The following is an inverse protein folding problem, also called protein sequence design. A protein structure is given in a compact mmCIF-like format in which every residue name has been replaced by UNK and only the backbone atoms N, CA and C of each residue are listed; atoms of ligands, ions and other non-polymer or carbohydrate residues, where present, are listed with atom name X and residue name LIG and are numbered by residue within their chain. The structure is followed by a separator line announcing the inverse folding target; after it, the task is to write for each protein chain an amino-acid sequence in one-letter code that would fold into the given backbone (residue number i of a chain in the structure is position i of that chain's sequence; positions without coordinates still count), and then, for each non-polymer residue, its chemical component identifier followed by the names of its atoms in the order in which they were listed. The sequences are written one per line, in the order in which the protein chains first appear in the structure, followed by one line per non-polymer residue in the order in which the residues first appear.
data_IF_956137672318
#
_entry.id   IF_956137672318
#
_cell.length_a   1.000
_cell.length_b   1.000
_cell.length_c   1.000
_cell.angle_alpha   90.00
_cell.angle_beta   90.00
_cell.angle_gamma   90.00
#
_symmetry.space_group_name_H-M   'P 1'
#
loop_
_entity.id
_entity.type
_entity.pdbx_description
1 polymer ?
#
# COMPACT_ATOMS: atom_id res chain seq x y z
N UNK A 1 -31.69 22.44 16.88
CA UNK A 1 -30.41 21.28 17.50
C UNK A 1 -31.29 19.68 17.36
N UNK A 2 -32.51 19.50 17.09
CA UNK A 2 -33.48 18.51 16.93
C UNK A 2 -33.38 17.44 15.17
N UNK A 3 -32.68 18.52 14.28
CA UNK A 3 -32.31 18.37 13.31
C UNK A 3 -30.96 17.69 12.94
N UNK A 4 -30.20 18.30 13.50
CA UNK A 4 -28.68 17.96 13.82
C UNK A 4 -28.58 16.14 14.63
N UNK A 5 -29.50 16.49 15.18
CA UNK A 5 -29.88 14.74 15.95
C UNK A 5 -29.85 13.77 15.47
N UNK A 6 -31.31 14.41 14.90
CA UNK A 6 -31.94 12.97 13.49
C UNK A 6 -30.89 12.73 12.69
N UNK A 7 -29.93 13.61 11.88
CA UNK A 7 -29.19 13.54 10.66
C UNK A 7 -27.50 12.58 11.34
N UNK A 8 -27.34 13.10 12.67
CA UNK A 8 -26.27 12.23 12.93
C UNK A 8 -27.08 11.02 13.76
N UNK A 9 -28.42 10.83 13.92
CA UNK A 9 -28.88 9.35 13.60
C UNK A 9 -29.16 8.57 12.85
N UNK A 10 -29.36 8.92 11.58
CA UNK A 10 -29.75 8.68 10.58
C UNK A 10 -28.10 8.09 9.62
N UNK A 11 -27.08 9.34 10.30
CA UNK A 11 -25.96 8.75 9.80
C UNK A 11 -25.13 7.10 10.22
N UNK A 12 -26.10 7.24 11.62
CA UNK A 12 -25.22 6.14 12.59
C UNK A 12 -26.29 4.38 11.89
N UNK A 13 -26.73 4.24 11.31
CA UNK A 13 -27.65 4.05 10.82
C UNK A 13 -27.38 3.31 8.87
N UNK A 14 -26.16 3.83 8.31
CA UNK A 14 -25.81 3.02 7.25
C UNK A 14 -24.68 2.65 7.71
N UNK A 15 -24.90 1.20 7.94
CA UNK A 15 -23.84 0.00 8.29
C UNK A 15 -22.97 0.20 7.01
N UNK A 16 -21.43 -0.16 7.38
CA UNK A 16 -20.13 -0.11 6.83
C UNK A 16 -20.66 -1.21 5.30
N UNK A 17 -20.40 -1.10 4.00
CA UNK A 17 -21.06 -1.51 3.03
C UNK A 17 -19.72 -0.78 1.85
N UNK A 18 -19.68 -2.21 0.56
CA UNK A 18 -18.32 -1.71 -0.17
C UNK A 18 -19.06 -0.09 -1.15
N UNK A 19 -19.87 0.05 -0.93
CA UNK A 19 -20.75 1.49 -1.88
C UNK A 19 -20.35 2.23 -1.29
N UNK A 20 -20.34 2.84 0.30
CA UNK A 20 -19.65 3.50 1.16
C UNK A 20 -18.41 3.76 1.16
N UNK A 21 -17.03 3.31 0.81
CA UNK A 21 -16.22 3.45 0.89
C UNK A 21 -16.01 4.66 0.27
N UNK A 22 -14.97 5.92 0.80
CA UNK A 22 -14.59 7.10 0.80
C UNK A 22 -14.38 6.92 -0.91
N UNK A 23 -14.66 8.23 -1.89
CA UNK A 23 -14.63 8.46 -2.86
C UNK A 23 -13.11 9.43 -3.13
N UNK A 24 -12.75 9.97 -2.09
CA UNK A 24 -11.13 10.35 -2.03
C UNK A 24 -10.45 10.08 -0.47
N UNK A 25 -9.14 10.61 -0.39
CA UNK A 25 -8.87 10.24 0.89
C UNK A 25 -8.14 8.81 0.99
N UNK A 26 -7.51 8.24 1.84
CA UNK A 26 -6.67 7.00 2.63
C UNK A 26 -7.48 5.88 2.62
N UNK A 27 -7.28 4.83 1.91
CA UNK A 27 -7.71 3.63 2.64
C UNK A 27 -6.20 2.66 3.07
N UNK A 28 -6.05 1.66 3.93
CA UNK A 28 -4.98 1.00 4.17
C UNK A 28 -5.44 -0.50 4.05
N UNK A 29 -5.41 -1.40 3.23
CA UNK A 29 -5.31 -2.92 3.41
C UNK A 29 -4.34 -3.53 4.07
N UNK A 30 -4.78 -3.84 4.95
CA UNK A 30 -3.61 -4.98 5.44
C UNK A 30 -4.02 -6.28 5.91
N UNK A 31 -3.12 -7.52 5.96
CA UNK A 31 -2.95 -8.72 6.19
C UNK A 31 -2.27 -9.85 5.56
N UNK A 32 -2.46 -11.36 5.75
CA UNK A 32 -1.04 -12.57 5.68
C UNK A 32 -1.10 -11.78 4.15
N UNK A 33 -0.23 -12.90 3.75
CA UNK A 33 0.82 -12.50 2.24
C UNK A 33 -0.76 -14.13 2.07
N UNK A 34 -0.89 -13.58 0.22
CA UNK A 34 -2.01 -14.79 0.12
C UNK A 34 -3.70 -14.53 -0.20
N UNK A 35 -3.63 -13.58 1.35
CA UNK A 35 -5.26 -13.59 1.96
C UNK A 35 -6.07 -12.46 0.77
N UNK A 36 -5.34 -12.25 -0.67
CA UNK A 36 -6.53 -11.46 -1.47
C UNK A 36 -6.33 -10.25 -1.69
N UNK A 37 -5.68 -9.47 -0.94
CA UNK A 37 -5.21 -8.22 -0.22
C UNK A 37 -5.48 -7.33 -1.35
N UNK A 38 -4.56 -7.30 -2.44
CA UNK A 38 -4.35 -7.10 -3.86
C UNK A 38 -5.59 -6.83 -4.59
N UNK A 39 -6.04 -8.65 -4.69
CA UNK A 39 -7.57 -8.49 -5.43
C UNK A 39 -8.34 -7.39 -5.10
N UNK A 40 -8.76 -7.78 -3.10
CA UNK A 40 -9.26 -6.31 -3.04
C UNK A 40 -9.42 -5.09 -3.14
N UNK A 41 -8.14 -4.56 -3.01
CA UNK A 41 -7.59 -3.10 -3.84
C UNK A 41 -8.27 -3.01 -5.02
N UNK A 42 -7.92 -3.69 -5.88
CA UNK A 42 -8.68 -3.96 -7.32
C UNK A 42 -10.39 -3.64 -7.70
N UNK A 43 -10.79 -4.30 -7.11
CA UNK A 43 -12.44 -4.94 -6.86
C UNK A 43 -12.60 -3.11 -5.95
N UNK A 44 -12.03 -2.47 -5.09
CA UNK A 44 -12.91 -1.36 -4.56
C UNK A 44 -12.53 -0.49 -5.42
N UNK A 45 -11.55 -0.34 -6.30
CA UNK A 45 -10.86 0.34 -7.43
C UNK A 45 -11.95 0.56 -8.72
N UNK A 46 -12.11 -0.92 -9.23
CA UNK A 46 -13.28 -1.22 -10.29
C UNK A 46 -14.38 -0.70 -9.48
N UNK A 47 -14.87 -0.63 -8.57
CA UNK A 47 -16.69 -0.42 -8.09
C UNK A 47 -16.24 0.94 -8.13
N UNK A 48 -15.29 1.68 -7.74
CA UNK A 48 -15.40 3.17 -7.51
C UNK A 48 -15.15 3.81 -9.40
N UNK A 49 -14.67 3.29 -9.76
CA UNK A 49 -14.28 3.51 -11.16
C UNK A 49 -15.66 3.53 -12.09
N UNK A 50 -16.79 2.79 -11.49
CA UNK A 50 -18.23 2.73 -12.15
C UNK A 50 -18.93 3.58 -11.79
N UNK A 51 -19.23 3.52 -10.06
CA UNK A 51 -19.60 4.85 -9.45
C UNK A 51 -19.20 6.04 -9.10
N UNK A 52 -17.83 6.30 -9.42
CA UNK A 52 -17.53 7.20 -9.71
C UNK A 52 -17.11 8.03 -11.19
N UNK A 53 -17.91 8.53 -11.87
CA UNK A 53 -17.23 8.65 -13.45
C UNK A 53 -16.22 9.72 -13.57
N UNK A 54 -15.47 9.57 -14.51
CA UNK A 54 -14.46 10.33 -14.41
C UNK A 54 -13.16 10.30 -13.86
N UNK A 55 -13.15 9.58 -12.77
CA UNK A 55 -11.83 9.12 -12.11
C UNK A 55 -11.02 7.96 -12.86
N UNK A 56 -9.80 7.89 -12.72
CA UNK A 56 -8.87 7.27 -13.42
C UNK A 56 -7.92 6.42 -12.16
N UNK A 57 -8.19 4.81 -12.96
CA UNK A 57 -7.16 4.07 -11.91
C UNK A 57 -5.87 3.92 -12.50
N UNK A 58 -4.99 4.44 -10.75
CA UNK A 58 -3.22 4.38 -11.41
C UNK A 58 -3.15 3.13 -10.39
N UNK A 59 -2.53 2.14 -11.16
CA UNK A 59 -1.56 1.62 -10.72
C UNK A 59 0.17 2.01 -10.58
N UNK A 60 0.37 2.25 -9.29
CA UNK A 60 1.12 2.60 -8.53
C UNK A 60 2.74 2.20 -8.32
N UNK A 61 3.96 2.25 -8.96
CA UNK A 61 5.45 1.56 -8.57
C UNK A 61 5.30 0.37 -9.30
N UNK A 62 4.37 -0.27 -10.63
CA UNK A 62 4.19 -1.81 -10.28
C UNK A 62 5.21 -2.32 -11.97
N UNK A 63 5.58 -3.48 -11.11
CA UNK A 63 6.82 -3.71 -12.69
C UNK A 63 6.23 -4.28 -13.62
N UNK A 64 6.91 -4.38 -14.67
CA UNK A 64 6.75 -4.41 -16.27
C UNK A 64 6.13 -5.08 -16.32
N UNK A 65 6.25 -7.01 -15.80
CA UNK A 65 5.52 -7.97 -16.09
C UNK A 65 4.24 -7.53 -15.70
N UNK A 66 3.73 -6.94 -14.00
CA UNK A 66 2.31 -7.12 -14.37
C UNK A 66 1.52 -5.86 -14.66
N UNK A 67 2.21 -5.32 -15.37
CA UNK A 67 1.64 -4.39 -16.47
C UNK A 67 0.88 -4.34 -17.36
N UNK A 68 2.08 -5.27 -17.80
CA UNK A 68 1.33 -6.00 -19.19
C UNK A 68 0.06 -7.14 -18.79
N UNK A 69 -0.38 -7.74 -17.58
CA UNK A 69 -1.33 -8.27 -17.46
C UNK A 69 -2.89 -7.99 -17.07
N UNK A 70 -2.49 -6.17 -16.64
CA UNK A 70 -3.37 -5.67 -16.18
C UNK A 70 -4.35 -5.15 -17.52
N UNK A 71 -5.96 -4.96 -17.30
CA UNK A 71 -6.56 -3.95 -18.33
C UNK A 71 -6.01 -2.31 -18.61
N UNK A 72 -6.00 -2.08 -20.29
CA UNK A 72 -5.74 -1.21 -20.53
C UNK A 72 -6.46 0.29 -20.29
N UNK A 73 -7.08 -0.04 -19.53
CA UNK A 73 -7.90 1.20 -18.62
C UNK A 73 -7.01 1.59 -17.52
N UNK A 74 -6.21 1.49 -16.80
CA UNK A 74 -5.71 1.34 -15.55
C UNK A 74 -4.15 1.69 -16.51
N UNK A 75 -4.12 3.25 -15.53
CA UNK A 75 -2.85 4.21 -15.85
C UNK A 75 -1.95 3.61 -15.18
N UNK A 76 -0.16 3.43 -15.73
CA UNK A 76 0.41 3.21 -14.87
C UNK A 76 1.68 4.64 -14.38
N UNK A 77 1.86 4.84 -13.08
CA UNK A 77 2.93 5.71 -12.84
C UNK A 77 3.81 5.54 -11.59
N UNK A 78 5.03 5.70 -11.69
CA UNK A 78 6.01 5.23 -11.29
C UNK A 78 6.38 6.55 -9.90
N UNK A 79 6.71 7.85 -10.60
CA UNK A 79 7.05 8.76 -9.14
C UNK A 79 5.56 9.61 -8.40
N UNK A 80 5.69 10.10 -7.11
CA UNK A 80 4.74 10.58 -6.78
C UNK A 80 4.50 12.32 -7.49
N UNK A 81 5.05 13.04 -7.92
CA UNK A 81 4.94 13.61 -8.91
C UNK A 81 4.32 13.36 -9.77
N UNK A 82 4.09 12.37 -10.33
CA UNK A 82 3.21 12.23 -11.66
C UNK A 82 2.11 11.77 -11.18
N UNK A 83 1.79 11.41 -9.51
CA UNK A 83 0.62 11.03 -9.18
C UNK A 83 -0.23 12.50 -8.55
N UNK A 84 0.79 13.60 -8.02
CA UNK A 84 0.36 14.69 -7.67
C UNK A 84 -0.03 15.31 -8.69
N UNK A 85 0.30 15.62 -9.85
CA UNK A 85 -0.15 16.43 -11.12
C UNK A 85 -1.52 15.91 -11.56
N UNK A 86 -1.55 14.16 -11.27
CA UNK A 86 -2.74 13.77 -12.03
C UNK A 86 -4.01 14.26 -11.42
N UNK A 87 -5.00 14.08 -12.76
CA UNK A 87 -6.57 14.31 -12.61
C UNK A 87 -6.98 13.46 -11.69
N UNK A 88 -8.38 13.88 -11.13
CA UNK A 88 -8.99 13.23 -9.76
C UNK A 88 -8.72 11.86 -10.39
N UNK A 89 -8.24 11.02 -9.44
CA UNK A 89 -7.83 9.28 -9.34
C UNK A 89 -7.92 8.31 -7.73
N UNK A 90 -8.08 7.26 -8.49
CA UNK A 90 -7.68 5.90 -7.72
C UNK A 90 -6.72 5.13 -7.75
N UNK A 91 -5.48 5.75 -6.66
CA UNK A 91 -4.29 5.34 -7.06
C UNK A 91 -3.68 3.71 -6.13
N UNK A 92 -3.87 2.82 -6.48
CA UNK A 92 -3.30 1.77 -5.69
C UNK A 92 -1.94 1.50 -5.67
N UNK A 93 -1.32 1.47 -4.47
CA UNK A 93 -0.40 1.37 -4.00
C UNK A 93 0.39 0.20 -3.63
N UNK A 94 0.75 -0.60 -4.19
CA UNK A 94 1.16 -2.10 -3.79
C UNK A 94 2.56 -1.89 -2.75
N UNK A 95 2.29 -2.55 -1.88
CA UNK A 95 4.03 -2.65 -0.84
C UNK A 95 5.13 -3.14 -1.68
N UNK A 96 5.30 -3.55 -2.51
CA UNK A 96 6.34 -3.88 -3.46
C UNK A 96 6.72 -2.28 -4.14
N UNK A 97 6.24 -1.34 -4.82
CA UNK A 97 6.40 -0.15 -4.79
C UNK A 97 6.90 0.69 -3.74
N UNK A 98 5.83 0.29 -2.36
CA UNK A 98 6.84 0.98 -1.29
C UNK A 98 7.96 0.91 -0.79
N UNK A 99 8.19 -0.50 -0.95
CA UNK A 99 9.75 -0.82 -0.54
C UNK A 99 10.49 -0.58 -1.65
N UNK A 100 10.05 -0.71 -2.98
CA UNK A 100 11.00 0.43 -4.00
C UNK A 100 11.72 1.42 -3.86
N UNK A 101 10.48 2.30 -4.17
CA UNK A 101 11.02 4.07 -3.19
C UNK A 101 11.41 3.77 -1.51
N UNK A 102 11.03 3.11 -0.92
CA UNK A 102 11.75 3.35 0.32
C UNK A 102 12.87 3.01 0.73
N UNK A 103 13.98 1.92 -0.29
CA UNK A 103 15.51 1.52 -0.16
C UNK A 103 16.27 3.08 -1.22
N UNK A 104 15.40 4.14 -1.76
CA UNK A 104 16.24 5.07 -2.42
C UNK A 104 16.83 6.47 -1.41
N UNK A 105 15.68 6.64 -0.61
CA UNK A 105 15.62 7.69 0.12
C UNK A 105 14.99 7.22 1.41
N UNK A 106 15.00 6.86 2.78
CA UNK A 106 14.29 6.96 3.84
C UNK A 106 13.62 7.68 4.56
N UNK A 107 14.22 9.03 4.22
CA UNK A 107 13.99 10.07 5.05
C UNK A 107 12.93 10.89 3.80
N UNK A 108 13.40 10.97 2.72
CA UNK A 108 13.02 11.88 1.61
C UNK A 108 11.45 11.52 1.19
N UNK A 109 11.30 10.04 0.92
CA UNK A 109 10.64 9.68 0.67
C UNK A 109 9.33 9.73 1.53
N UNK A 110 9.50 9.38 2.78
CA UNK A 110 8.15 9.37 3.80
C UNK A 110 7.72 10.78 4.16
N UNK A 111 8.45 12.06 3.58
CA UNK A 111 8.37 13.43 3.81
C UNK A 111 6.97 13.81 2.02
N UNK A 112 7.57 13.19 0.58
CA UNK A 112 6.83 13.24 -0.14
C UNK A 112 5.04 12.25 -0.22
N UNK A 113 5.37 11.27 0.61
CA UNK A 113 4.11 10.39 0.82
C UNK A 113 3.44 10.78 1.80
N UNK A 114 3.56 11.93 2.51
CA UNK A 114 2.96 12.51 3.74
C UNK A 114 2.50 13.61 3.01
N UNK A 115 3.04 14.82 2.09
CA UNK A 115 2.91 15.31 1.47
C UNK A 115 1.97 14.96 0.43
N UNK A 116 1.70 14.06 -0.44
CA UNK A 116 0.38 13.53 -0.95
C UNK A 116 -0.42 13.07 -0.66
N UNK A 117 -0.89 12.31 0.57
CA UNK A 117 -1.67 12.41 1.67
C UNK A 117 -2.44 13.51 2.21
N UNK A 118 -1.89 14.37 2.42
CA UNK A 118 -2.33 15.95 2.98
C UNK A 118 -3.00 16.61 1.69
N UNK A 119 -2.70 16.57 0.54
CA UNK A 119 -3.31 16.84 -0.53
C UNK A 119 -4.28 15.91 -1.64
N UNK A 120 -4.05 14.76 -1.11
CA UNK A 120 -5.13 13.57 -1.48
C UNK A 120 -6.46 14.34 -2.02
N UNK A 121 -6.77 14.46 -0.59
CA UNK A 121 -8.89 15.13 -0.32
C UNK A 121 -9.08 16.11 -0.95
N UNK A 122 -8.13 17.01 -1.20
CA UNK A 122 -8.22 18.47 -2.16
C UNK A 122 -8.01 18.08 -3.59
N UNK A 123 -7.47 17.17 -4.22
CA UNK A 123 -6.90 16.73 -5.83
C UNK A 123 -8.00 15.46 -5.98
N UNK A 124 -9.23 15.29 -4.80
CA UNK A 124 -9.94 14.40 -5.67
C UNK A 124 -9.39 12.99 -5.31
N UNK A 125 -7.89 12.76 -5.20
CA UNK A 125 -7.74 11.09 -5.01
C UNK A 125 -7.74 10.54 -4.11
N UNK A 126 -8.03 9.09 -4.48
CA UNK A 126 -8.05 8.12 -2.70
C UNK A 126 -7.42 7.25 -3.41
N UNK A 127 -6.13 7.09 -2.09
CA UNK A 127 -5.06 6.31 -2.60
C UNK A 127 -5.72 4.92 -1.14
N UNK A 128 -5.02 3.67 -2.00
CA UNK A 128 -5.10 2.74 -1.57
C UNK A 128 -3.80 1.97 -1.12
N UNK A 129 -3.50 1.99 -0.12
CA UNK A 129 -1.86 0.90 0.35
C UNK A 129 -2.72 0.07 0.61
N UNK A 130 -1.38 -1.30 0.37
CA UNK A 130 -1.77 -2.34 0.39
C UNK A 130 -0.25 -2.55 0.99
N UNK A 131 -0.25 -3.14 1.97
CA UNK A 131 0.87 -3.72 3.39
C UNK A 131 0.29 -4.87 3.48
N UNK A 132 1.26 -5.89 4.39
CA UNK A 132 1.68 -7.38 4.81
C UNK A 132 0.94 -7.06 6.03
N UNK A 133 1.71 -5.83 6.87
CA UNK A 133 1.79 -5.59 7.92
C UNK A 133 1.81 -3.96 8.17
N UNK A 134 1.21 -3.96 9.11
CA UNK A 134 1.24 -1.90 9.73
C UNK A 134 2.20 -1.56 9.89
N UNK A 135 3.64 -2.37 10.53
CA UNK A 135 4.55 -1.73 10.52
C UNK A 135 5.48 -1.34 9.82
N UNK A 136 5.15 -2.11 8.47
CA UNK A 136 5.98 -1.47 6.90
C UNK A 136 5.53 -0.35 6.90
N UNK A 137 4.13 0.54 7.37
CA UNK A 137 3.62 1.78 6.86
C UNK A 137 4.06 3.04 8.15
N UNK A 138 4.20 3.98 8.14
CA UNK A 138 4.59 4.96 8.53
C UNK A 138 3.20 5.46 9.60
N UNK A 139 3.63 5.46 10.78
CA UNK A 139 2.46 5.51 11.74
C UNK A 139 1.29 6.75 11.57
N UNK A 140 1.91 8.05 10.78
CA UNK A 140 1.49 9.05 10.08
C UNK A 140 0.19 8.77 9.10
N UNK A 141 0.70 7.90 8.27
CA UNK A 141 0.42 6.86 6.94
C UNK A 141 -0.93 6.38 7.81
N UNK A 142 -1.20 5.64 8.83
CA UNK A 142 -1.63 5.09 9.37
C UNK A 142 -2.91 5.61 10.29
N UNK A 143 -2.50 6.83 10.99
CA UNK A 143 -3.23 7.84 11.78
C UNK A 143 -4.22 8.76 10.78
N UNK A 144 -3.79 8.97 9.01
CA UNK A 144 -4.24 10.13 8.80
C UNK A 144 -5.70 8.90 7.34
N UNK A 145 -5.40 7.59 7.69
CA UNK A 145 -6.29 6.72 7.00
C UNK A 145 -8.06 6.73 7.07
N UNK A 146 -8.92 7.27 6.64
CA UNK A 146 -10.26 7.01 6.66
C UNK A 146 -10.85 5.57 6.92
N UNK A 147 -9.95 4.53 6.49
CA UNK A 147 -10.54 2.98 6.42
C UNK A 147 -9.13 2.18 6.47
N UNK A 148 -9.15 1.20 7.81
CA UNK A 148 -8.26 0.31 7.43
C UNK A 148 -9.19 -0.91 7.36
N UNK A 149 -8.69 -1.95 6.38
CA UNK A 149 -9.42 -2.90 5.94
C UNK A 149 -8.21 -4.48 6.45
N UNK A 150 -8.56 -5.56 7.35
CA UNK A 150 -8.00 -6.44 7.87
C UNK A 150 -8.59 -7.00 6.69
N UNK A 151 -7.73 -7.73 6.43
CA UNK A 151 -7.03 -9.41 5.68
C UNK A 151 -7.10 -10.47 6.86
N UNK A 152 -7.65 -11.71 6.71
CA UNK A 152 -6.87 -12.85 7.83
C UNK A 152 -5.93 -12.56 8.86
N UNK A 153 -5.90 -12.22 10.03
CA UNK A 153 -4.47 -11.61 10.55
C UNK A 153 -4.24 -13.17 11.35
N UNK A 154 -2.53 -13.39 11.18
CA UNK A 154 -1.93 -14.42 11.90
C UNK A 154 -1.98 -14.36 13.57
N UNK A 155 -1.09 -15.29 14.36
CA UNK A 155 -1.14 -15.21 15.63
C UNK A 155 0.19 -14.24 15.45
N UNK A 156 0.73 -14.16 15.14
CA UNK A 156 2.17 -13.12 14.41
C UNK A 156 1.96 -12.12 14.37
N UNK A 157 0.92 -11.83 13.80
CA UNK A 157 0.36 -10.10 13.47
C UNK A 157 -0.23 -9.88 14.96
N UNK A 158 -0.78 -10.21 15.44
CA UNK A 158 -1.39 -9.99 16.84
C UNK A 158 -0.40 -9.65 17.62
N UNK A 159 0.66 -10.27 17.61
CA UNK A 159 2.30 -10.20 18.23
C UNK A 159 2.91 -9.12 18.57
N UNK A 160 3.05 -9.08 16.51
CA UNK A 160 3.70 -7.63 16.34
C UNK A 160 3.22 -6.56 15.65
N UNK A 161 1.81 -6.63 15.78
CA UNK A 161 0.89 -5.26 15.67
C UNK A 161 1.61 -4.17 16.26
N UNK A 162 1.46 -2.85 15.84
CA UNK A 162 1.22 -1.79 16.88
C UNK A 162 0.25 -1.48 17.66
N UNK A 163 0.51 -0.60 19.31
CA UNK A 163 -0.48 -1.10 20.23
C UNK A 163 -1.86 -0.61 19.72
N UNK A 164 -1.28 0.63 19.10
CA UNK A 164 -2.79 1.25 19.01
C UNK A 164 -3.77 0.51 17.99
N UNK A 165 -3.41 -0.06 17.13
CA UNK A 165 -3.99 -1.27 16.21
C UNK A 165 -4.71 -2.27 16.87
N UNK A 166 -4.07 -2.87 17.83
CA UNK A 166 -3.94 -4.13 19.03
C UNK A 166 -5.55 -4.54 18.72
N UNK A 167 -6.62 -3.61 19.90
CA UNK A 167 -7.69 -3.92 19.91
C UNK A 167 -8.36 -4.41 18.48
N UNK A 168 -8.57 -3.66 17.63
CA UNK A 168 -9.43 -4.00 15.97
C UNK A 168 -8.96 -5.45 15.71
N UNK A 169 -7.61 -5.25 15.41
CA UNK A 169 -6.47 -6.83 15.11
C UNK A 169 -6.86 -8.08 16.11
N UNK A 170 -7.26 -7.51 17.02
CA UNK A 170 -8.18 -8.85 17.53
C UNK A 170 -9.64 -9.30 17.46
N UNK A 171 -10.17 -8.54 17.19
CA UNK A 171 -11.62 -8.41 17.04
C UNK A 171 -11.76 -8.88 15.90
N UNK A 172 -10.90 -8.15 14.52
CA UNK A 172 -10.67 -8.69 13.20
C UNK A 172 -9.97 -10.75 13.19
N UNK A 173 -9.55 -11.09 14.33
CA UNK A 173 -8.65 -12.11 14.18
C UNK A 173 -10.00 -13.11 15.05
N UNK A 174 -10.78 -12.37 16.00
CA UNK A 174 -11.41 -13.42 16.33
C UNK A 174 -12.88 -13.70 15.44
N UNK A 175 -13.20 -12.11 14.74
CA UNK A 175 -14.24 -12.64 13.76
C UNK A 175 -13.64 -13.54 12.33
N UNK A 176 -12.61 -13.85 12.09
CA UNK A 176 -12.27 -14.51 11.13
C UNK A 176 -12.23 -16.15 11.58
N UNK A 177 -11.51 -16.06 13.20
CA UNK A 177 -11.99 -17.56 13.31
C UNK A 177 -13.42 -18.24 13.58
N UNK A 178 -14.23 -17.40 13.09
CA UNK A 178 -15.76 -17.84 13.08
C UNK A 178 -15.90 -18.22 12.13
N UNK A 179 -15.61 -18.22 10.70
CA UNK A 179 -15.65 -17.94 9.54
C UNK A 179 -15.34 -19.50 9.11
N UNK A 180 -16.64 -20.73 8.72
CA UNK A 180 -16.64 -21.36 8.41
C UNK A 180 -16.06 -21.36 6.75
N UNK A 181 -15.19 -22.14 6.10
CA UNK A 181 -14.54 -21.99 5.14
C UNK A 181 -13.38 -21.08 4.49
N UNK A 182 -13.72 -20.40 3.48
CA UNK A 182 -12.72 -19.68 2.29
C UNK A 182 -12.82 -18.02 2.91
N UNK A 183 -11.50 -17.98 3.92
CA UNK A 183 -11.78 -16.41 4.53
C UNK A 183 -11.07 -15.50 3.88
N UNK A 184 -10.28 -16.07 2.28
CA UNK A 184 -10.25 -14.62 1.91
C UNK A 184 -11.58 -13.85 0.93
N UNK A 185 -12.46 -14.89 1.20
CA UNK A 185 -13.98 -14.00 0.76
C UNK A 185 -13.95 -12.91 1.86
N UNK A 186 -13.47 -13.17 2.68
CA UNK A 186 -14.00 -11.80 3.90
C UNK A 186 -13.02 -10.76 4.10
N UNK A 187 -13.57 -9.38 4.89
CA UNK A 187 -12.22 -8.51 4.95
C UNK A 187 -12.68 -7.73 6.31
N UNK A 188 -12.56 -7.59 7.31
CA UNK A 188 -12.46 -6.98 8.16
C UNK A 188 -12.68 -5.35 8.23
N UNK A 189 -13.64 -3.97 8.09
CA UNK A 189 -13.18 -2.95 7.89
C UNK A 189 -13.35 -2.22 9.03
N UNK A 190 -12.55 -1.32 9.09
CA UNK A 190 -12.71 -0.34 10.58
C UNK A 190 -12.76 0.79 9.97
N UNK A 191 -14.24 1.72 9.95
CA UNK A 191 -13.85 2.90 10.05
C UNK A 191 -13.65 3.94 11.09
N UNK A 192 -12.68 4.89 11.13
CA UNK A 192 -11.89 5.40 12.29
C UNK A 192 -13.04 6.67 12.74
N UNK A 193 -13.37 7.77 11.67
CA UNK A 193 -14.35 8.65 11.40
C UNK A 193 -15.56 8.44 12.26
N UNK A 194 -16.20 7.14 12.04
CA UNK A 194 -17.24 6.88 12.80
C UNK A 194 -17.63 5.81 13.84
N UNK A 195 -16.13 5.67 14.50
CA UNK A 195 -15.77 4.32 15.13
C UNK A 195 -16.78 2.81 14.70
N UNK A 196 -17.21 2.51 13.70
CA UNK A 196 -17.64 1.42 13.04
C UNK A 196 -16.73 0.69 12.75
N UNK A 197 -16.92 -0.60 13.32
CA UNK A 197 -16.06 -2.10 12.16
C UNK A 197 -17.46 -3.26 11.95
N UNK A 198 -17.16 -3.75 11.03
CA UNK A 198 -17.54 -4.32 10.33
C UNK A 198 -17.10 -5.76 9.47
N UNK A 199 -17.58 -7.12 9.19
CA UNK A 199 -16.90 -8.09 8.50
C UNK A 199 -17.80 -7.51 6.94
N UNK A 200 -16.88 -7.56 5.91
CA UNK A 200 -17.43 -7.79 4.43
C UNK A 200 -17.32 -8.60 3.86
N UNK A 201 -18.26 -9.66 2.88
CA UNK A 201 -17.51 -10.24 2.19
C UNK A 201 -17.25 -9.52 0.68
N UNK A 202 -16.22 -10.14 0.55
CA UNK A 202 -15.50 -9.41 -0.75
C UNK A 202 -15.58 -10.00 -1.97
N UNK A 203 -15.34 -9.61 -3.27
CA UNK A 203 -15.65 -9.40 -4.39
C UNK A 203 -14.20 -10.06 -5.27
N UNK A 204 -14.14 -10.37 -6.13
CA UNK A 204 -12.77 -10.44 -7.22
C UNK A 204 -13.14 -9.00 -8.24
N UNK A 205 -12.04 -8.27 -8.49
CA UNK A 205 -12.44 -7.53 -9.86
C UNK A 205 -12.92 -8.18 -10.99
N UNK A 206 -13.86 -7.83 -11.79
CA UNK A 206 -14.07 -8.87 -12.76
C UNK A 206 -13.51 -9.43 -14.15
N UNK A 207 -12.24 -7.98 -14.26
CA UNK A 207 -11.04 -8.80 -15.03
C UNK A 207 -9.75 -10.11 -14.36
N UNK A 208 -10.27 -9.97 -12.85
CA UNK A 208 -9.18 -10.94 -12.06
C UNK A 208 -8.91 -12.23 -12.78
N UNK A 209 -7.99 -12.63 -13.03
CA UNK A 209 -7.50 -14.07 -13.79
C UNK A 209 -6.72 -14.43 -12.58
N UNK A 210 -6.39 -15.92 -12.93
CA UNK A 210 -5.21 -16.75 -12.48
C UNK A 210 -3.68 -15.84 -13.29
N UNK A 211 -3.87 -15.44 -14.32
CA UNK A 211 -2.55 -15.01 -15.25
C UNK A 211 -2.43 -13.82 -14.71
N UNK A 212 -3.07 -12.99 -13.81
CA UNK A 212 -2.78 -11.96 -12.92
C UNK A 212 -2.33 -12.01 -11.78
N UNK A 213 -2.78 -12.76 -10.86
CA UNK A 213 -2.27 -13.56 -9.64
C UNK A 213 -0.92 -14.03 -9.74
N UNK A 214 -0.74 -14.83 -10.63
CA UNK A 214 0.75 -15.10 -11.13
C UNK A 214 1.63 -14.29 -11.26
N UNK A 215 1.46 -13.07 -12.27
CA UNK A 215 2.01 -12.01 -12.46
C UNK A 215 2.55 -11.13 -11.00
N UNK A 216 1.39 -11.26 -10.15
CA UNK A 216 2.31 -10.56 -8.86
C UNK A 216 3.16 -11.71 -7.96
N UNK A 217 3.12 -12.88 -8.04
CA UNK A 217 3.50 -14.34 -7.66
C UNK A 217 5.08 -14.45 -7.72
N UNK A 218 5.29 -13.77 -9.20
CA UNK A 218 6.02 -13.63 -9.94
C UNK A 218 6.80 -12.75 -10.11
N UNK A 219 6.81 -11.87 -9.58
CA UNK A 219 7.64 -10.47 -9.25
C UNK A 219 8.88 -10.61 -8.30
N UNK A 220 9.98 -10.60 -9.30
CA UNK A 220 11.60 -10.97 -8.80
C UNK A 220 11.27 -9.46 -8.32
N UNK A 221 12.08 -9.40 -6.47
CA UNK A 221 12.19 -8.49 -5.90
C UNK A 221 13.98 -7.96 -6.87
N UNK A 222 14.12 -7.20 -7.65
CA UNK A 222 15.46 -6.08 -7.66
C UNK A 222 16.00 -7.10 -8.62
N UNK A 223 16.04 -7.51 -9.58
CA UNK A 223 16.58 -7.91 -10.37
C UNK A 223 16.56 -7.19 -11.61
N UNK A 224 15.42 -6.48 -12.13
CA UNK A 224 15.38 -5.65 -13.24
C UNK A 224 15.98 -4.09 -13.35
N UNK A 225 16.09 -3.63 -11.94
CA UNK A 225 16.89 -2.69 -12.23
C UNK A 225 18.56 -2.77 -11.80
N UNK A 226 19.11 -2.86 -12.91
CA UNK A 226 20.63 -2.95 -13.19
C UNK A 226 20.53 -0.98 -12.52
N UNK A 227 21.40 -0.60 -11.54
CA UNK A 227 21.79 0.43 -11.46
C UNK A 227 22.42 1.07 -12.58
N UNK A 228 21.73 1.99 -13.03
CA UNK A 228 22.18 3.09 -13.96
C UNK A 228 23.15 3.29 -13.19
N UNK A 229 24.65 3.22 -13.04
CA UNK A 229 25.32 3.26 -12.01
C UNK A 229 25.71 5.18 -13.59
N UNK A 230 25.65 6.09 -12.97
CA UNK A 230 25.80 7.12 -13.24
C UNK A 230 27.66 7.37 -13.88
N UNK A 231 27.52 7.27 -15.63
CA UNK A 231 28.86 7.10 -15.65
C UNK A 231 29.67 7.67 -15.39
N UNK A 232 30.28 7.36 -14.16
CA UNK A 232 31.77 7.85 -13.97
C UNK A 232 32.54 9.14 -14.85
N UNK A 233 32.62 9.96 -14.37
CA UNK A 233 33.38 10.76 -15.41
C UNK A 233 34.72 9.79 -15.71
N UNK A 234 35.17 10.04 -17.18
CA UNK A 234 36.52 9.36 -17.38
C UNK A 234 37.58 9.83 -17.19
N UNK A 235 38.09 9.99 -16.41
CA UNK A 235 39.31 10.17 -15.76
C UNK A 235 39.80 9.85 -14.15
N UNK A 236 38.66 8.81 -13.57
CA UNK A 236 39.03 8.19 -12.48
C UNK A 236 39.67 7.21 -12.18
N UNK A 237 39.85 6.66 -13.02
CA UNK A 237 40.40 5.18 -13.47
C UNK A 237 41.71 5.25 -13.06
N UNK A 238 42.56 6.33 -13.71
CA UNK A 238 44.11 6.48 -13.65
C UNK A 238 44.40 6.53 -11.88
N UNK A 239 43.65 7.53 -11.52
CA UNK A 239 43.72 8.23 -9.54
C UNK A 239 43.42 6.24 -8.93
N UNK A 240 42.61 5.57 -9.43
CA UNK A 240 42.33 4.12 -8.13
C UNK A 240 43.38 3.73 -8.55
N UNK A 241 43.74 3.42 -9.71
CA UNK A 241 45.41 2.50 -9.96
C UNK A 241 46.47 3.03 -9.03
N UNK A 242 46.53 4.35 -8.93
CA UNK A 242 47.72 5.05 -7.76
C UNK A 242 47.47 4.85 -6.52
N UNK A 243 46.14 4.31 -6.08
CA UNK A 243 45.78 4.23 -4.55
C UNK A 243 45.93 2.65 -4.26
N UNK A 244 46.28 1.31 -5.14
CA UNK A 244 46.07 0.42 -4.91
C UNK A 244 48.02 -0.12 -4.88
N UNK A 245 48.37 0.57 -5.48
CA UNK A 245 49.93 0.66 -5.02
C UNK A 245 50.63 0.84 -4.09
N UNK A 246 50.24 1.78 -2.97
CA UNK A 246 50.43 2.11 -1.80
C UNK A 246 50.59 1.03 -0.73
N UNK A 247 51.63 0.10 -0.31
CA UNK A 247 51.93 -0.88 0.55
C UNK A 247 51.09 -0.32 1.85
N UNK A 248 49.99 -1.44 2.33
CA UNK A 248 49.62 -1.20 3.72
C UNK A 248 50.75 -1.50 4.86
N UNK A 249 51.40 -0.91 5.77
CA UNK A 249 51.75 -0.69 6.93
C UNK A 249 51.47 -2.20 7.53
N UNK A 250 52.60 -2.94 7.82
CA UNK A 250 51.94 -4.12 8.67
C UNK A 250 51.97 -3.58 10.29
N UNK A 251 51.31 -3.98 11.26
CA UNK A 251 51.09 -3.34 12.53
C UNK A 251 51.98 -3.94 13.33
N UNK A 252 52.69 -3.22 13.97
CA UNK A 252 54.02 -3.63 14.74
C UNK A 252 53.51 -4.64 16.05
N UNK A 253 54.37 -5.60 15.82
CA UNK A 253 54.72 -7.24 16.72
C UNK A 253 54.37 -6.43 18.29
N UNK A 254 53.42 -7.49 18.62
CA UNK A 254 53.53 -7.18 20.41
C UNK A 254 54.02 -8.11 21.04
N UNK A 255 55.14 -7.20 21.97
CA UNK A 255 56.18 -7.52 22.85
C UNK A 255 55.56 -8.54 23.87
N UNK A 256 55.77 -9.89 23.98
CA UNK A 256 55.60 -10.57 25.41
C UNK A 256 56.54 -9.47 26.58
#
# INVERSE_FOLDING_TARGET
NRNNQKRKKVNMLKGITWNNIPSNGLVVVEGQRGEGKTSLAWYMAELKRVTKKGKRVIAFGMPLQARKALPKWITHMSTLEEVSTAKPSIVIIDEAAFAANSRRAMQESNIEWLQLIAICRHKDHLLIFVSQHNRQLDVQILADADLVIMKKPSLLHLRFTRPEFKPELEQAYEQFQAIKGDTRKFAYVVDYHNGNAKMLKCKLPKFWSERISKAYSEMAIGLDTKPVLPELPTGIEEKVSAYAQTEIPTPPKKRR
#
